data_IF_300790781290
#
_entry.id   IF_300790781290
#
_cell.length_a   1.000
_cell.length_b   1.000
_cell.length_c   1.000
_cell.angle_alpha   90.00
_cell.angle_beta   90.00
_cell.angle_gamma   90.00
#
_symmetry.space_group_name_H-M   'P 1'
#
loop_
_entity.id
_entity.type
_entity.pdbx_description
1 polymer ?
#
# COMPACT_ATOMS: atom_id res chain seq x y z
N UNK A 1 22.38 4.51 33.81
CA UNK A 1 22.10 3.44 33.09
C UNK A 1 22.01 3.23 31.69
N UNK A 2 22.76 3.29 31.05
CA UNK A 2 22.12 3.05 29.40
C UNK A 2 21.08 2.40 29.48
N UNK A 3 20.22 2.91 28.79
CA UNK A 3 18.65 2.54 28.25
C UNK A 3 19.51 1.14 27.30
N UNK A 4 18.92 0.17 27.03
CA UNK A 4 19.43 -0.91 25.98
C UNK A 4 19.12 -0.29 24.72
N UNK A 5 19.79 -0.54 23.82
CA UNK A 5 19.74 0.18 22.09
C UNK A 5 18.81 -0.80 21.29
N UNK A 6 18.01 -1.62 22.04
CA UNK A 6 16.66 -2.30 21.68
C UNK A 6 15.76 -1.73 21.75
N UNK A 7 15.56 -0.59 22.10
CA UNK A 7 13.72 -0.04 22.85
C UNK A 7 13.94 1.54 22.26
N UNK A 8 15.61 1.81 21.49
CA UNK A 8 15.48 2.72 20.54
C UNK A 8 14.94 2.48 19.25
N UNK A 9 15.77 1.35 18.90
CA UNK A 9 15.65 0.41 17.53
C UNK A 9 14.02 0.27 17.35
N UNK A 10 13.24 0.15 18.19
CA UNK A 10 11.64 -0.30 18.28
C UNK A 10 11.21 0.54 17.98
N UNK A 11 10.78 2.08 18.83
CA UNK A 11 10.74 3.10 18.88
C UNK A 11 10.94 3.76 17.29
N UNK A 12 12.40 3.79 16.88
CA UNK A 12 12.62 4.40 15.46
C UNK A 12 11.70 3.42 14.34
N UNK A 13 11.81 2.34 14.57
CA UNK A 13 10.96 1.51 13.77
C UNK A 13 9.44 1.67 13.33
N UNK A 14 8.89 1.84 14.39
CA UNK A 14 7.51 2.28 14.54
C UNK A 14 6.92 3.95 14.04
N UNK A 15 8.26 4.96 14.50
CA UNK A 15 8.11 6.01 13.94
C UNK A 15 8.36 6.05 12.16
N UNK A 16 8.67 4.93 11.96
CA UNK A 16 9.37 4.63 10.11
C UNK A 16 7.97 3.95 9.44
N UNK A 17 7.26 3.29 10.27
CA UNK A 17 6.28 2.70 10.25
C UNK A 17 4.84 3.53 9.16
N UNK A 18 5.08 3.82 10.79
CA UNK A 18 3.55 5.37 10.58
C UNK A 18 3.77 6.45 9.32
N UNK A 19 4.97 6.40 9.03
CA UNK A 19 6.00 7.39 8.00
C UNK A 19 5.35 6.59 6.93
N UNK A 20 5.53 5.39 7.23
CA UNK A 20 5.07 4.66 5.53
C UNK A 20 4.07 4.53 4.88
N UNK A 21 2.72 4.18 6.26
CA UNK A 21 1.38 3.93 6.02
C UNK A 21 0.90 5.70 6.36
N UNK A 22 1.44 6.56 6.12
CA UNK A 22 1.30 8.28 6.06
C UNK A 22 1.23 8.03 4.45
N UNK A 23 2.28 7.93 3.80
CA UNK A 23 3.03 8.12 2.71
C UNK A 23 2.04 7.19 1.77
N UNK A 24 2.06 5.97 2.03
CA UNK A 24 1.06 5.18 1.21
C UNK A 24 -0.65 5.73 1.36
N UNK A 25 -0.68 6.47 2.60
CA UNK A 25 -2.22 6.99 2.72
C UNK A 25 -2.45 8.58 1.69
N UNK A 26 -0.90 9.02 1.53
CA UNK A 26 -1.51 10.28 0.95
C UNK A 26 -1.37 10.18 -0.56
N UNK A 27 -0.37 8.91 -0.79
CA UNK A 27 -0.15 8.47 -2.31
C UNK A 27 -1.34 7.95 -2.62
N UNK A 28 -2.41 6.90 -2.21
CA UNK A 28 -3.89 6.45 -2.51
C UNK A 28 -4.98 7.49 -2.04
N UNK A 29 -4.97 8.49 -1.76
CA UNK A 29 -5.86 10.09 -1.88
C UNK A 29 -5.24 10.81 -2.66
N UNK A 30 -4.18 11.02 -3.07
CA UNK A 30 -4.32 11.50 -4.43
C UNK A 30 -4.58 10.88 -5.74
N UNK A 31 -4.24 9.44 -5.40
CA UNK A 31 -4.05 9.00 -6.54
C UNK A 31 -6.10 8.51 -6.96
N UNK A 32 -6.57 8.23 -5.72
CA UNK A 32 -8.42 8.67 -5.83
C UNK A 32 -9.07 9.66 -6.12
N UNK A 33 -8.29 11.07 -5.96
CA UNK A 33 -9.06 12.33 -6.30
C UNK A 33 -9.19 12.61 -7.45
N UNK A 34 -10.86 12.77 -7.75
CA UNK A 34 -11.36 13.08 -9.19
C UNK A 34 -10.64 14.57 -9.12
N UNK A 35 -9.90 14.61 -10.63
CA UNK A 35 -9.86 15.87 -10.82
C UNK A 35 -11.20 16.99 -11.23
N UNK A 36 -10.83 18.41 -10.62
CA UNK A 36 -12.04 18.93 -10.75
C UNK A 36 -12.16 19.70 -12.30
N UNK A 37 -11.37 19.17 -13.14
CA UNK A 37 -11.23 19.72 -14.53
C UNK A 37 -12.28 18.75 -15.37
N UNK A 38 -12.59 17.98 -14.79
CA UNK A 38 -13.34 16.65 -15.33
C UNK A 38 -14.59 16.82 -15.07
N UNK A 39 -15.54 16.80 -16.67
CA UNK A 39 -16.91 16.26 -16.75
C UNK A 39 -16.84 15.41 -15.77
N UNK A 40 -18.22 15.15 -15.19
CA UNK A 40 -18.71 13.48 -14.41
C UNK A 40 -18.60 12.19 -15.29
N UNK A 41 -18.93 12.40 -16.43
CA UNK A 41 -18.71 11.15 -17.23
C UNK A 41 -17.25 10.76 -17.56
N UNK A 42 -16.48 11.78 -17.36
CA UNK A 42 -15.01 11.57 -17.79
C UNK A 42 -14.40 10.77 -16.54
N UNK A 43 -14.79 11.54 -14.99
CA UNK A 43 -14.58 11.00 -13.59
C UNK A 43 -14.97 9.50 -13.74
N UNK A 44 -15.51 9.33 -14.16
CA UNK A 44 -16.33 8.22 -13.92
C UNK A 44 -15.95 7.06 -15.26
N UNK A 45 -15.45 7.49 -16.08
CA UNK A 45 -14.88 6.31 -16.84
C UNK A 45 -12.99 6.09 -16.19
N UNK A 46 -12.63 7.48 -16.29
CA UNK A 46 -11.51 7.01 -15.59
C UNK A 46 -11.35 6.39 -14.50
N UNK A 47 -12.14 6.25 -13.50
CA UNK A 47 -12.43 5.25 -12.10
C UNK A 47 -12.59 3.98 -12.34
N UNK A 48 -13.74 3.78 -13.72
CA UNK A 48 -13.69 2.21 -13.86
C UNK A 48 -12.03 2.33 -14.73
N UNK A 49 -11.43 2.76 -15.51
CA UNK A 49 -10.22 2.12 -15.49
C UNK A 49 -9.03 2.09 -14.78
N UNK A 50 -9.06 2.53 -13.74
CA UNK A 50 -8.07 3.19 -12.25
C UNK A 50 -8.40 1.50 -11.34
N UNK A 51 -9.83 1.38 -11.37
CA UNK A 51 -9.97 0.12 -10.50
C UNK A 51 -9.58 -1.33 -11.26
N UNK A 52 -9.76 -1.60 -12.24
CA UNK A 52 -8.87 -2.77 -12.61
C UNK A 52 -7.49 -2.66 -12.66
N UNK A 53 -7.01 -1.64 -12.87
CA UNK A 53 -5.01 -1.39 -12.57
C UNK A 53 -4.82 -1.36 -11.38
N UNK A 54 -5.30 -1.03 -10.45
CA UNK A 54 -5.43 -1.17 -9.09
C UNK A 54 -5.10 -2.65 -8.40
N UNK A 55 -6.07 -3.81 -9.46
CA UNK A 55 -6.28 -4.87 -8.84
C UNK A 55 -5.24 -5.20 -9.42
N UNK A 56 -4.68 -5.38 -10.83
CA UNK A 56 -3.65 -5.92 -11.39
C UNK A 56 -1.85 -5.43 -10.20
N UNK A 57 -2.47 -4.25 -10.14
CA UNK A 57 -0.51 -4.12 -9.17
C UNK A 57 -1.16 -4.46 -7.77
N UNK A 58 -2.17 -5.04 -7.17
CA UNK A 58 -2.10 -6.03 -6.28
C UNK A 58 -2.15 -7.43 -6.24
N UNK A 59 -2.26 -7.96 -7.36
CA UNK A 59 -1.97 -9.45 -7.97
C UNK A 59 -0.97 -9.74 -7.59
N UNK A 60 -0.16 -8.11 -8.75
CA UNK A 60 1.58 -8.50 -8.97
C UNK A 60 2.48 -8.28 -7.67
N UNK A 61 1.61 -8.04 -6.90
CA UNK A 61 2.52 -7.22 -5.18
C UNK A 61 2.87 -8.81 -4.99
N UNK A 62 4.60 -8.69 -5.11
CA UNK A 62 5.77 -9.54 -4.42
C UNK A 62 5.43 -10.34 -3.05
N UNK A 63 4.34 -9.36 -2.48
CA UNK A 63 4.05 -10.18 -1.33
C UNK A 63 2.54 -11.54 -1.74
N UNK A 64 2.13 -11.20 -2.14
CA UNK A 64 0.57 -12.18 -2.81
C UNK A 64 1.48 -13.22 -3.04
N UNK A 65 2.62 -13.17 -3.82
CA UNK A 65 3.35 -14.43 -4.42
C UNK A 65 4.22 -15.22 -3.41
N UNK A 66 4.74 -14.65 -2.36
CA UNK A 66 5.38 -15.24 -1.16
C UNK A 66 4.71 -15.76 -0.36
N UNK A 67 3.32 -15.18 0.11
CA UNK A 67 2.07 -15.99 0.28
C UNK A 67 1.43 -17.45 0.01
N UNK A 68 1.81 -16.88 -1.18
CA UNK A 68 1.26 -17.97 -1.85
C UNK A 68 1.67 -18.84 -1.96
N UNK A 69 3.63 -18.69 -2.25
CA UNK A 69 4.17 -20.16 -2.32
C UNK A 69 4.95 -20.77 -0.73
N UNK A 70 4.27 -19.65 0.09
CA UNK A 70 5.03 -20.42 2.35
C UNK A 70 3.07 -20.88 1.96
N UNK A 71 2.24 -20.62 1.74
CA UNK A 71 1.12 -21.59 1.49
C UNK A 71 0.85 -23.08 1.01
N UNK A 72 1.66 -22.67 -0.50
CA UNK A 72 1.90 -24.76 -1.09
C UNK A 72 2.69 -25.22 -0.46
N UNK A 73 4.07 -24.64 0.03
CA UNK A 73 5.18 -25.39 0.91
C UNK A 73 4.80 -25.80 1.82
N UNK A 74 4.24 -25.25 2.52
CA UNK A 74 3.46 -25.73 3.99
C UNK A 74 2.26 -26.68 3.55
N UNK A 75 1.42 -26.55 2.90
CA UNK A 75 0.08 -26.83 2.52
C UNK A 75 0.53 -28.80 1.66
N UNK A 76 2.25 -28.86 1.47
CA UNK A 76 2.16 -30.01 0.61
C UNK A 76 3.07 -30.89 1.33
#
# INVERSE_FOLDING_TARGET
MKKPKLKQLIDKKDEDSDSLLALIYYFAKDWMRPSPSHSLALQILIFILKLPALILFLTLSPVIFIVMFITLVIGL
#
